data_IF_125909920418
#
_entry.id   IF_125909920418
#
_cell.length_a   1.000
_cell.length_b   1.000
_cell.length_c   1.000
_cell.angle_alpha   90.00
_cell.angle_beta   90.00
_cell.angle_gamma   90.00
#
_symmetry.space_group_name_H-M   'P 1'
#
loop_
_entity.id
_entity.type
_entity.pdbx_description
1 polymer ?
#
# COMPACT_ATOMS: atom_id res chain seq x y z
N UNK A 1 -8.20 2.42 13.09
CA UNK A 1 -7.23 3.08 11.63
C UNK A 1 -6.38 4.39 12.09
N UNK A 2 -5.35 4.16 11.63
CA UNK A 2 -4.05 5.05 11.90
C UNK A 2 -3.48 5.78 10.67
N UNK A 3 -3.59 6.95 10.37
CA UNK A 3 -2.83 7.46 9.29
C UNK A 3 -1.13 7.69 9.68
N UNK A 4 -0.70 6.76 8.60
CA UNK A 4 0.81 6.47 8.65
C UNK A 4 1.40 6.87 7.20
N UNK A 5 2.35 8.14 7.64
CA UNK A 5 2.97 8.80 6.10
C UNK A 5 4.07 7.60 5.41
N UNK A 6 3.54 7.33 4.29
CA UNK A 6 4.84 6.62 3.32
C UNK A 6 5.29 7.85 2.43
N UNK A 7 6.21 7.01 1.73
CA UNK A 7 6.82 8.01 0.71
C UNK A 7 7.56 7.05 -0.34
N UNK A 8 7.69 7.81 -1.90
CA UNK A 8 7.73 7.49 -2.56
C UNK A 8 8.85 8.21 -3.41
N UNK A 9 9.86 7.90 -3.74
CA UNK A 9 10.95 8.23 -4.61
C UNK A 9 11.06 8.18 -5.95
N UNK A 10 10.79 9.10 -6.45
CA UNK A 10 11.22 8.54 -8.37
C UNK A 10 12.62 8.69 -8.56
N UNK A 11 13.16 7.77 -9.59
CA UNK A 11 14.25 7.71 -9.82
C UNK A 11 14.32 7.74 -11.24
N UNK A 12 15.53 8.04 -12.06
CA UNK A 12 15.98 7.88 -13.18
C UNK A 12 17.19 6.80 -13.47
N UNK A 13 17.21 5.74 -13.54
CA UNK A 13 18.13 4.59 -13.81
C UNK A 13 19.51 4.95 -14.81
N UNK A 14 19.04 5.66 -15.71
CA UNK A 14 19.98 5.87 -16.89
C UNK A 14 19.91 4.86 -17.64
N UNK A 15 18.65 3.74 -17.80
CA UNK A 15 18.93 2.91 -18.58
C UNK A 15 17.62 3.45 -19.34
N UNK A 16 17.90 2.68 -20.71
CA UNK A 16 16.74 3.13 -22.26
C UNK A 16 15.84 1.59 -22.72
N UNK A 17 15.23 0.92 -21.80
CA UNK A 17 14.58 -0.44 -22.06
C UNK A 17 13.69 0.06 -23.15
N UNK A 18 13.43 -0.79 -24.02
CA UNK A 18 12.70 -0.17 -25.14
C UNK A 18 11.12 -1.32 -24.84
N UNK A 19 11.02 -1.39 -23.78
CA UNK A 19 9.45 -2.22 -23.07
C UNK A 19 9.61 -2.05 -21.65
N UNK A 20 8.32 -1.87 -21.25
CA UNK A 20 8.22 -1.53 -19.55
C UNK A 20 8.68 -2.70 -18.89
N UNK A 21 9.44 -3.16 -18.09
CA UNK A 21 10.02 -3.56 -17.27
C UNK A 21 8.81 -4.11 -16.37
N UNK A 22 8.99 -5.35 -15.75
CA UNK A 22 8.15 -5.74 -14.65
C UNK A 22 8.62 -4.86 -13.18
N UNK A 23 7.62 -4.75 -12.64
CA UNK A 23 7.46 -4.63 -11.26
C UNK A 23 8.34 -5.61 -10.41
N UNK A 24 9.38 -4.91 -9.46
CA UNK A 24 10.03 -6.07 -8.49
C UNK A 24 9.37 -5.57 -6.93
N UNK A 25 9.66 -6.46 -6.12
CA UNK A 25 9.60 -6.28 -4.95
C UNK A 25 10.54 -7.52 -4.02
N UNK A 26 10.99 -7.09 -3.81
CA UNK A 26 11.67 -7.58 -2.44
C UNK A 26 11.67 -8.21 -1.43
N UNK A 27 11.91 -8.98 -0.49
CA UNK A 27 11.79 -9.65 0.82
C UNK A 27 12.05 -8.57 1.98
N UNK A 28 12.71 -7.55 1.71
CA UNK A 28 12.27 -6.12 2.74
C UNK A 28 10.96 -5.48 2.52
N UNK A 29 10.40 -5.51 1.66
CA UNK A 29 9.15 -4.64 1.00
C UNK A 29 9.36 -4.14 0.90
N UNK A 30 10.70 -3.37 0.07
CA UNK A 30 10.59 -2.26 -0.91
C UNK A 30 10.19 -2.74 -2.20
N UNK A 31 9.81 -2.16 -3.39
CA UNK A 31 9.37 -2.35 -4.69
C UNK A 31 9.77 -0.99 -5.22
N UNK A 32 9.56 -1.63 -6.41
CA UNK A 32 10.16 -0.62 -7.61
C UNK A 32 8.89 -1.20 -8.84
N UNK A 33 8.59 0.32 -9.68
CA UNK A 33 7.84 0.06 -10.32
C UNK A 33 8.81 0.79 -11.52
N UNK A 34 8.75 -0.06 -13.00
CA UNK A 34 9.09 0.98 -13.77
C UNK A 34 7.87 1.59 -14.47
N UNK A 35 8.03 3.35 -14.87
CA UNK A 35 7.48 3.89 -15.10
C UNK A 35 7.24 4.03 -16.86
N UNK A 36 8.92 4.23 -17.50
CA UNK A 36 9.25 4.28 -18.78
C UNK A 36 10.09 4.78 -18.54
N UNK A 37 10.90 4.74 -20.17
CA UNK A 37 11.96 5.40 -20.23
C UNK A 37 13.58 5.56 -19.64
N UNK A 38 13.62 4.43 -18.66
CA UNK A 38 14.24 4.40 -17.26
C UNK A 38 13.90 4.99 -16.06
N UNK A 39 12.79 5.76 -15.82
CA UNK A 39 12.32 6.22 -14.76
C UNK A 39 11.51 4.59 -13.69
N UNK A 40 11.91 4.97 -12.58
CA UNK A 40 11.21 3.90 -11.74
C UNK A 40 10.47 4.89 -10.22
N UNK A 41 9.93 4.39 -10.02
CA UNK A 41 9.49 4.87 -8.57
C UNK A 41 9.22 3.44 -7.95
N UNK A 42 10.09 4.06 -6.37
CA UNK A 42 10.56 3.27 -5.43
C UNK A 42 9.72 3.55 -3.77
N UNK A 43 9.70 2.67 -3.08
CA UNK A 43 9.12 2.90 -1.93
C UNK A 43 9.58 1.47 -0.72
N UNK A 44 9.28 1.72 0.05
CA UNK A 44 8.86 0.69 1.22
C UNK A 44 8.50 1.52 2.63
N UNK A 45 7.67 0.79 2.99
CA UNK A 45 7.38 0.97 4.84
C UNK A 45 7.73 0.62 5.64
N UNK A 46 8.16 1.50 6.91
CA UNK A 46 9.01 1.36 7.80
C UNK A 46 8.54 1.02 9.01
N UNK A 47 9.07 0.68 10.17
CA UNK A 47 8.24 0.44 11.22
C UNK A 47 8.23 1.29 12.06
N UNK A 48 9.03 2.27 11.68
CA UNK A 48 9.18 4.06 12.80
C UNK A 48 8.37 4.73 11.36
N UNK A 49 8.06 4.55 10.43
CA UNK A 49 6.92 5.59 9.92
C UNK A 49 6.08 6.36 10.49
N UNK A 50 6.07 7.75 10.19
CA UNK A 50 5.62 8.86 11.25
C UNK A 50 4.36 8.54 11.06
N UNK A 51 2.96 8.45 12.13
CA UNK A 51 1.29 8.98 12.53
C UNK A 51 1.10 10.07 12.46
N UNK A 52 0.73 10.85 11.47
CA UNK A 52 0.37 12.23 11.28
C UNK A 52 -0.81 12.31 10.12
N UNK A 53 -1.90 13.21 11.00
CA UNK A 53 -3.00 14.07 9.96
C UNK A 53 -2.52 15.28 8.86
N UNK A 54 -1.25 15.45 9.00
CA UNK A 54 -1.08 16.83 8.23
C UNK A 54 0.42 17.06 7.72
N UNK A 55 1.66 15.67 7.72
CA UNK A 55 2.50 16.20 7.48
C UNK A 55 3.02 15.11 6.01
N UNK A 56 2.51 15.53 4.99
CA UNK A 56 3.01 15.40 3.48
C UNK A 56 4.27 15.55 2.71
N UNK A 57 5.07 16.07 3.67
CA UNK A 57 6.81 16.56 3.25
C UNK A 57 7.61 15.05 2.56
N UNK A 58 8.61 15.41 1.60
CA UNK A 58 8.89 14.36 1.51
C UNK A 58 10.48 14.30 1.77
N UNK A 59 11.43 13.39 2.58
CA UNK A 59 12.61 13.59 2.99
C UNK A 59 13.74 12.47 2.06
N UNK A 60 14.11 13.28 0.60
CA UNK A 60 14.78 12.46 -0.36
C UNK A 60 16.07 11.26 0.11
N UNK A 61 16.44 11.63 1.67
CA UNK A 61 17.56 11.18 2.85
C UNK A 61 16.92 9.81 3.04
N UNK A 62 15.80 9.11 2.84
CA UNK A 62 14.94 8.44 2.95
C UNK A 62 15.41 7.15 2.65
N UNK A 63 15.63 7.36 1.09
CA UNK A 63 16.12 6.91 -0.09
C UNK A 63 17.29 6.41 0.02
N UNK A 64 18.27 7.38 0.08
CA UNK A 64 19.58 6.87 -0.01
C UNK A 64 20.00 5.88 1.54
N UNK A 65 19.57 6.34 2.53
CA UNK A 65 19.76 5.85 3.91
C UNK A 65 18.92 4.14 4.33
N UNK A 66 18.04 3.59 2.96
CA UNK A 66 17.14 3.08 3.43
C UNK A 66 17.31 1.77 2.20
N UNK A 67 16.82 2.77 1.03
CA UNK A 67 16.50 1.75 -0.26
C UNK A 67 17.88 1.52 -1.17
N UNK A 68 18.66 2.80 -1.28
CA UNK A 68 19.75 2.60 -2.10
C UNK A 68 20.72 1.26 -2.45
N UNK A 69 21.44 0.51 -1.39
CA UNK A 69 22.02 -0.25 -0.87
C UNK A 69 21.45 -1.66 -1.52
N UNK A 70 20.42 -1.78 -1.59
CA UNK A 70 19.56 -2.68 -1.60
C UNK A 70 19.06 -2.67 -3.25
N UNK A 71 18.94 -1.68 -3.62
CA UNK A 71 18.67 -1.74 -4.84
C UNK A 71 19.84 -1.90 -5.80
N UNK A 72 20.83 -1.67 -5.51
CA UNK A 72 22.43 -1.28 -5.71
C UNK A 72 23.15 -3.11 -6.34
N UNK A 73 22.61 -3.97 -4.54
CA UNK A 73 22.59 -4.92 -4.54
C UNK A 73 22.13 -5.90 -5.73
N UNK A 74 21.03 -5.88 -5.80
CA UNK A 74 19.89 -6.57 -7.02
C UNK A 74 20.01 -5.92 -8.28
N UNK A 75 20.20 -5.19 -8.48
CA UNK A 75 20.07 -4.25 -9.54
C UNK A 75 21.67 -3.00 -9.77
N UNK A 76 22.57 -4.34 -10.12
CA UNK A 76 24.30 -3.32 -10.13
C UNK A 76 23.93 -2.13 -11.04
N UNK A 77 23.11 -2.37 -12.02
CA UNK A 77 23.36 -1.55 -13.52
C UNK A 77 22.43 0.15 -12.67
N UNK A 78 21.69 0.00 -11.57
CA UNK A 78 21.50 1.03 -10.95
C UNK A 78 22.74 2.20 -9.99
N UNK A 79 24.04 1.47 -10.65
CA UNK A 79 25.21 2.82 -10.05
C UNK A 79 25.17 3.91 -10.16
N UNK A 80 24.53 4.70 -11.16
CA UNK A 80 24.36 5.67 -11.98
C UNK A 80 22.96 6.40 -12.09
N UNK A 81 22.01 5.72 -11.15
CA UNK A 81 21.13 6.37 -10.95
C UNK A 81 20.35 8.15 -10.20
N UNK A 82 19.62 8.47 -10.40
CA UNK A 82 19.72 10.37 -10.14
C UNK A 82 17.71 9.80 -9.65
N UNK A 83 18.14 10.24 -8.25
CA UNK A 83 16.43 10.78 -7.66
C UNK A 83 16.25 12.22 -8.30
N UNK A 84 14.93 11.90 -8.70
CA UNK A 84 14.48 13.28 -9.76
C UNK A 84 13.59 14.12 -8.97
N UNK A 85 12.91 13.20 -8.14
CA UNK A 85 11.60 13.48 -7.08
C UNK A 85 10.94 12.78 -6.15
N UNK A 86 10.18 13.11 -5.43
CA UNK A 86 9.42 12.18 -5.11
C UNK A 86 8.11 12.71 -4.10
N UNK A 87 7.03 12.26 -3.29
CA UNK A 87 5.99 12.63 -2.71
C UNK A 87 6.13 12.21 -1.66
N UNK A 88 5.31 12.13 -0.70
CA UNK A 88 4.70 11.55 0.84
C UNK A 88 3.05 11.34 0.80
N UNK A 89 3.06 9.92 1.25
CA UNK A 89 1.03 10.44 1.56
C UNK A 89 0.72 9.69 2.38
N UNK A 90 -0.56 9.54 3.01
CA UNK A 90 -1.04 8.72 4.21
C UNK A 90 -1.84 7.50 4.01
N UNK A 91 -1.39 6.20 4.54
CA UNK A 91 -2.00 5.19 4.49
C UNK A 91 -3.12 5.29 5.75
N UNK A 92 -4.34 4.92 5.27
CA UNK A 92 -5.16 4.58 6.16
C UNK A 92 -4.58 2.92 6.94
N UNK A 93 -3.51 2.74 7.82
CA UNK A 93 -3.24 1.52 8.53
C UNK A 93 -4.08 0.70 9.14
N UNK A 94 -4.91 -0.32 9.30
CA UNK A 94 -5.66 -0.73 9.94
C UNK A 94 -4.79 -1.56 10.99
N UNK A 95 -4.36 -0.90 12.28
CA UNK A 95 -3.50 -1.81 13.46
C UNK A 95 -3.88 -2.59 13.81
N UNK A 96 -5.12 -3.12 13.65
CA UNK A 96 -5.51 -4.18 14.27
C UNK A 96 -5.12 -5.56 13.54
N UNK A 97 -5.07 -5.90 12.23
CA UNK A 97 -4.88 -7.15 11.61
C UNK A 97 -4.04 -6.55 10.19
N UNK A 98 -4.41 -5.18 9.88
CA UNK A 98 -3.98 -4.74 8.79
C UNK A 98 -4.81 -4.97 7.21
N UNK A 99 -6.22 -5.57 7.63
CA UNK A 99 -7.09 -5.60 6.29
C UNK A 99 -7.70 -4.50 6.46
N UNK A 100 -8.85 -4.06 5.55
CA UNK A 100 -9.65 -3.20 4.93
C UNK A 100 -11.09 -3.93 6.29
N UNK A 101 -11.82 -2.65 6.42
CA UNK A 101 -12.72 -2.70 6.72
C UNK A 101 -13.72 -2.43 6.45
N UNK A 102 -14.77 -3.47 5.59
CA UNK A 102 -15.56 -3.33 5.01
C UNK A 102 -17.19 -3.99 5.10
N UNK A 103 -18.31 -3.01 4.83
CA UNK A 103 -19.63 -3.04 5.30
C UNK A 103 -20.33 -2.50 5.68
N UNK A 104 -21.37 -3.06 6.50
CA UNK A 104 -22.12 -1.92 7.15
C UNK A 104 -21.48 -2.03 8.55
N UNK A 105 -21.79 -0.97 9.60
CA UNK A 105 -21.51 -1.09 10.34
C UNK A 105 -22.63 -1.75 11.53
N UNK A 106 -22.55 -2.85 12.46
CA UNK A 106 -22.94 -3.48 13.06
C UNK A 106 -24.06 -2.01 14.36
N UNK A 107 -25.45 -2.49 14.27
CA UNK A 107 -26.33 -1.30 15.12
C UNK A 107 -26.55 0.07 14.32
N UNK A 108 -25.62 0.22 13.27
CA UNK A 108 -25.87 1.87 12.63
C UNK A 108 -25.82 1.34 11.00
N UNK A 109 -27.77 1.04 10.65
CA UNK A 109 -28.51 1.20 9.34
C UNK A 109 -27.59 2.11 9.01
N UNK A 110 -27.29 1.81 7.97
CA UNK A 110 -27.24 2.99 5.76
C UNK A 110 -25.65 3.12 6.48
N UNK A 111 -24.90 2.66 7.20
CA UNK A 111 -23.41 3.15 7.52
C UNK A 111 -22.61 2.14 7.15
N UNK A 112 -21.99 2.17 6.48
CA UNK A 112 -21.06 1.56 5.51
C UNK A 112 -19.91 1.94 5.53
N UNK A 113 -18.39 0.88 5.89
CA UNK A 113 -17.30 1.35 5.51
C UNK A 113 -16.75 1.05 4.42
N UNK A 114 -15.47 1.25 4.00
CA UNK A 114 -14.83 1.12 2.86
C UNK A 114 -13.37 1.50 3.15
N UNK A 115 -12.57 1.36 4.42
CA UNK A 115 -11.45 1.53 4.87
C UNK A 115 -10.46 0.90 5.84
N UNK A 116 -9.56 1.69 5.84
CA UNK A 116 -8.54 0.69 6.52
C UNK A 116 -7.17 -0.17 5.66
N UNK A 117 -7.37 -0.24 4.50
CA UNK A 117 -6.53 -1.25 3.57
C UNK A 117 -5.26 -1.23 3.59
N UNK A 118 -4.61 -0.20 4.44
CA UNK A 118 -3.24 -0.81 5.18
C UNK A 118 -2.01 -0.60 4.01
N UNK A 119 -2.72 0.27 2.67
CA UNK A 119 -1.47 0.04 1.53
C UNK A 119 -1.77 -1.15 0.21
N UNK A 120 -2.82 -1.71 0.33
CA UNK A 120 -3.51 -2.65 -0.72
C UNK A 120 -4.71 -1.83 -1.62
N UNK A 121 -4.98 -0.68 -1.10
CA UNK A 121 -6.14 -0.18 -1.70
C UNK A 121 -6.50 -0.03 -3.27
N UNK A 122 -5.18 0.21 -4.08
CA UNK A 122 -5.10 0.21 -5.33
C UNK A 122 -5.12 -1.36 -5.97
N UNK A 123 -5.07 -1.81 -5.25
CA UNK A 123 -5.49 -3.56 -6.23
C UNK A 123 -6.88 -4.15 -5.79
N UNK A 124 -7.22 -3.80 -4.59
CA UNK A 124 -8.62 -4.31 -4.14
C UNK A 124 -9.71 -3.21 -4.46
N UNK A 125 -9.26 -1.90 -5.16
CA UNK A 125 -10.74 -1.21 -4.98
C UNK A 125 -11.76 -1.54 -6.07
N UNK A 126 -11.64 -2.48 -6.87
CA UNK A 126 -12.42 -2.73 -7.94
C UNK A 126 -13.48 -3.37 -7.13
N UNK A 127 -12.59 -4.73 -6.68
CA UNK A 127 -13.94 -5.32 -5.90
C UNK A 127 -14.55 -5.19 -5.22
N UNK A 128 -14.07 -4.68 -3.99
CA UNK A 128 -14.49 -3.51 -2.76
C UNK A 128 -15.53 -2.64 -3.50
N UNK A 129 -14.89 -1.66 -4.32
CA UNK A 129 -16.50 -0.60 -5.00
C UNK A 129 -17.56 -2.08 -4.90
N UNK A 130 -17.26 -2.87 -5.93
CA UNK A 130 -18.21 -3.90 -6.46
C UNK A 130 -19.13 -4.38 -4.80
N UNK A 131 -18.30 -5.06 -4.26
CA UNK A 131 -19.22 -5.59 -2.82
C UNK A 131 -19.95 -4.76 -2.20
N UNK A 132 -19.41 -3.55 -2.04
CA UNK A 132 -20.30 -2.45 -1.39
C UNK A 132 -21.04 -1.60 -1.76
N UNK A 133 -21.26 -2.25 -3.26
CA UNK A 133 -22.41 -1.52 -3.88
C UNK A 133 -23.59 -2.48 -3.78
N UNK A 134 -22.80 -3.59 -3.81
CA UNK A 134 -23.95 -5.20 -3.78
C UNK A 134 -24.59 -5.25 -2.31
N UNK A 135 -23.92 -4.85 -1.32
CA UNK A 135 -24.28 -4.34 0.08
C UNK A 135 -25.61 -3.30 -0.01
N UNK A 136 -25.20 -2.37 -0.76
CA UNK A 136 -26.21 -1.31 -0.31
C UNK A 136 -27.25 -1.16 -1.33
N UNK A 137 -27.04 -1.73 -2.18
CA UNK A 137 -28.66 -2.54 -3.03
C UNK A 137 -29.25 -3.43 -3.02
N UNK A 138 -28.81 -4.24 -1.60
CA UNK A 138 -29.65 -5.31 -1.07
C UNK A 138 -29.36 -7.00 -2.46
N UNK A 139 -28.42 -6.81 -2.82
CA UNK A 139 -28.41 -8.02 -4.02
C UNK A 139 -27.20 -9.01 -3.20
N UNK A 140 -26.85 -10.26 -3.72
CA UNK A 140 -26.31 -10.95 -3.65
C UNK A 140 -24.99 -11.13 -3.71
N UNK A 141 -23.49 -10.69 -3.02
CA UNK A 141 -22.45 -10.49 -3.56
C UNK A 141 -21.54 -11.39 -4.35
N UNK A 142 -21.29 -10.86 -5.77
CA UNK A 142 -20.28 -11.95 -6.68
C UNK A 142 -19.17 -12.26 -5.62
N UNK A 143 -18.67 -11.37 -4.96
CA UNK A 143 -17.30 -11.90 -4.42
C UNK A 143 -17.67 -12.06 -2.74
N UNK A 144 -17.46 -13.12 -2.18
CA UNK A 144 -18.02 -13.03 -0.57
C UNK A 144 -16.82 -12.45 0.01
N UNK A 145 -16.99 -10.93 0.50
CA UNK A 145 -15.73 -9.98 1.62
C UNK A 145 -16.22 -10.15 3.01
N UNK A 146 -17.64 -10.90 3.54
CA UNK A 146 -17.61 -10.69 4.81
C UNK A 146 -16.76 -10.84 5.58
N UNK A 147 -15.75 -11.60 5.35
CA UNK A 147 -14.48 -12.03 6.47
C UNK A 147 -14.22 -10.27 6.94
N UNK A 148 -14.56 -9.43 6.05
CA UNK A 148 -13.25 -8.46 6.50
C UNK A 148 -14.77 -7.14 6.74
N UNK A 149 -15.52 -7.69 7.44
CA UNK A 149 -16.39 -7.23 7.87
C UNK A 149 -16.54 -6.71 8.95
N UNK A 150 -17.10 -5.52 9.48
CA UNK A 150 -17.03 -4.61 10.75
C UNK A 150 -17.27 -5.34 12.10
N UNK A 151 -18.46 -6.45 12.18
CA UNK A 151 -18.46 -7.18 13.07
C UNK A 151 -17.39 -8.16 13.84
N UNK A 152 -15.98 -8.69 12.50
CA UNK A 152 -14.61 -9.05 13.21
C UNK A 152 -13.93 -8.19 14.17
N UNK A 153 -14.48 -7.42 13.95
CA UNK A 153 -13.61 -5.82 14.76
C UNK A 153 -14.28 -6.20 16.23
N UNK A 154 -15.68 -5.81 16.40
CA UNK A 154 -16.53 -6.20 17.74
C UNK A 154 -16.37 -7.48 18.41
N UNK A 155 -15.93 -8.20 17.80
CA UNK A 155 -15.24 -10.06 18.24
C UNK A 155 -14.84 -10.26 18.25
N UNK A 156 -13.27 -8.67 18.39
CA UNK A 156 -12.20 -9.67 18.49
C UNK A 156 -10.98 -10.49 17.30
N UNK A 157 -12.05 -10.71 16.16
CA UNK A 157 -11.47 -11.92 15.38
C UNK A 157 -10.76 -11.10 14.21
N UNK A 158 -9.55 -11.07 14.46
CA UNK A 158 -8.39 -10.80 13.15
C UNK A 158 -8.28 -11.58 12.23
N UNK A 159 -7.95 -10.74 11.01
CA UNK A 159 -7.55 -11.83 9.73
C UNK A 159 -6.21 -12.02 9.42
N UNK A 160 -5.43 -13.08 9.40
CA UNK A 160 -3.96 -12.94 8.85
C UNK A 160 -3.81 -13.86 7.43
N UNK A 161 -2.95 -13.45 7.08
CA UNK A 161 -2.48 -14.10 5.87
C UNK A 161 -1.11 -14.49 6.38
N UNK A 162 -1.28 -16.50 6.79
CA UNK A 162 -0.06 -16.95 7.31
C UNK A 162 0.99 -16.29 8.66
N UNK A 163 1.87 -16.39 8.57
CA UNK A 163 2.78 -16.34 10.55
C UNK A 163 3.24 -14.89 10.56
N UNK A 164 3.34 -13.82 9.71
CA UNK A 164 3.98 -13.10 9.47
C UNK A 164 2.55 -11.59 8.36
N UNK A 165 2.78 -10.78 8.79
CA UNK A 165 2.60 -9.35 7.83
C UNK A 165 3.19 -9.66 6.28
N UNK A 166 2.14 -9.55 5.42
CA UNK A 166 2.76 -9.63 4.13
C UNK A 166 3.77 -8.53 3.63
N UNK A 167 3.34 -7.76 4.29
CA UNK A 167 4.62 -6.40 4.55
C UNK A 167 4.83 -5.94 6.02
#
# INVERSE_FOLDING_TARGET
>A
IVPVKRQVTVIDSGLRPTNLLPAIFFSSGLYCFHEGQGVFTCARSRPNDLITYDDFSWDSKVFYNSLWSELLEVIPEFDRLKVKSGWAGLYAENTFDGNAILGEWPNLKGFFLANGFSGHGLQQCHAVGRYIAELILHKSPEIDLSIFSPERIIKNEPVYEGRSKII
#
